data_IF_604591155067
#
_entry.id   IF_604591155067
#
_cell.length_a   1.000
_cell.length_b   1.000
_cell.length_c   1.000
_cell.angle_alpha   90.00
_cell.angle_beta   90.00
_cell.angle_gamma   90.00
#
_symmetry.space_group_name_H-M   'P 1'
#
loop_
_entity.id
_entity.type
_entity.pdbx_description
1 polymer ?
#
# COMPACT_ATOMS: atom_id res chain seq x y z
N UNK A 1 -12.33 28.27 19.89
CA UNK A 1 -13.21 29.80 19.79
C UNK A 1 -13.18 30.46 20.62
N UNK A 2 -12.60 31.77 20.76
CA UNK A 2 -12.43 32.95 21.21
C UNK A 2 -12.84 34.33 20.80
N UNK A 3 -13.53 34.90 21.58
CA UNK A 3 -14.43 36.16 21.35
C UNK A 3 -15.60 36.30 20.17
N UNK A 4 -16.24 35.41 20.30
CA UNK A 4 -17.16 35.11 19.14
C UNK A 4 -16.72 34.36 18.17
N UNK A 5 -15.43 34.32 17.80
CA UNK A 5 -14.54 34.16 16.57
C UNK A 5 -14.13 32.30 16.44
N UNK A 6 -14.17 31.66 15.73
CA UNK A 6 -13.84 30.25 14.95
C UNK A 6 -11.57 30.85 14.77
N UNK A 7 -11.37 30.21 15.78
CA UNK A 7 -9.69 30.25 15.48
C UNK A 7 -9.37 28.54 15.90
N UNK A 8 -7.89 28.37 14.74
CA UNK A 8 -7.12 27.19 14.58
C UNK A 8 -6.86 26.57 16.05
N UNK A 9 -7.26 25.69 16.24
CA UNK A 9 -6.78 24.86 17.29
C UNK A 9 -5.26 24.21 17.10
N UNK A 10 -4.70 24.35 18.24
CA UNK A 10 -3.17 23.86 18.44
C UNK A 10 -3.12 22.74 19.73
N UNK A 11 -3.20 21.49 19.15
CA UNK A 11 -2.88 20.59 20.57
C UNK A 11 -2.14 19.58 19.90
N UNK A 12 -0.83 18.86 20.82
CA UNK A 12 0.38 17.53 20.45
C UNK A 12 -0.06 16.33 20.23
N UNK A 13 -1.60 16.13 21.07
CA UNK A 13 -2.11 14.92 21.82
C UNK A 13 -3.30 14.13 20.92
N UNK A 14 -3.54 15.09 19.47
CA UNK A 14 -4.43 14.62 18.85
C UNK A 14 -3.91 13.39 18.03
N UNK A 15 -5.04 12.01 18.20
CA UNK A 15 -4.42 10.98 17.25
C UNK A 15 -5.14 10.29 16.71
N UNK A 16 -4.47 9.99 15.12
CA UNK A 16 -5.14 9.17 14.17
C UNK A 16 -5.46 7.63 14.42
N UNK A 17 -6.82 6.98 14.44
CA UNK A 17 -6.38 5.35 13.76
C UNK A 17 -6.78 4.99 12.79
N UNK A 18 -6.16 4.32 12.44
CA UNK A 18 -6.90 3.24 11.20
C UNK A 18 -7.12 2.17 11.53
N UNK A 19 -8.53 1.74 11.40
CA UNK A 19 -8.95 0.55 11.97
C UNK A 19 -10.05 0.10 11.19
N UNK A 20 -10.30 -1.30 11.54
CA UNK A 20 -11.06 -2.22 10.47
C UNK A 20 -12.03 -2.88 12.06
N UNK A 21 -11.66 -3.40 12.27
CA UNK A 21 -12.67 -4.60 13.43
C UNK A 21 -11.77 -3.58 15.07
N UNK A 22 -10.08 -3.75 14.99
CA UNK A 22 -9.34 -3.13 15.81
C UNK A 22 -8.64 -2.58 15.08
N UNK A 23 -8.18 -1.50 16.00
CA UNK A 23 -7.13 -0.28 15.66
C UNK A 23 -5.80 -1.14 14.78
N UNK A 24 -5.12 -0.95 14.05
CA UNK A 24 -4.43 -1.31 13.22
C UNK A 24 -3.16 -0.72 13.23
N UNK A 25 -3.12 0.85 13.19
CA UNK A 25 -2.03 1.78 13.34
C UNK A 25 -3.00 2.65 14.15
N UNK A 26 -2.26 3.70 15.50
CA UNK A 26 -2.68 4.34 16.08
C UNK A 26 -1.19 5.33 15.84
N UNK A 27 -1.48 6.52 15.37
CA UNK A 27 -0.45 7.56 15.22
C UNK A 27 -0.62 9.17 15.75
N UNK A 28 0.12 9.79 16.30
CA UNK A 28 0.23 11.03 16.74
C UNK A 28 0.05 12.29 15.63
N UNK A 29 -0.81 12.75 15.21
CA UNK A 29 -0.56 14.05 14.17
C UNK A 29 0.21 15.57 14.80
N UNK A 30 0.71 15.49 13.53
CA UNK A 30 1.35 16.88 13.45
C UNK A 30 0.66 18.26 13.53
N UNK A 31 0.36 19.32 14.43
CA UNK A 31 -0.30 20.30 14.40
C UNK A 31 0.46 21.21 13.33
N UNK A 32 -0.31 21.98 12.52
CA UNK A 32 0.15 23.17 11.82
C UNK A 32 -0.28 24.33 12.89
N UNK A 33 0.16 25.25 13.85
CA UNK A 33 -0.37 25.91 14.58
C UNK A 33 -1.38 27.12 13.49
N UNK A 34 -0.74 28.13 12.22
CA UNK A 34 -1.27 28.63 11.95
C UNK A 34 -2.22 28.49 11.13
N UNK A 35 -2.45 26.76 10.73
CA UNK A 35 -3.48 26.89 9.86
C UNK A 35 -5.11 26.10 10.77
N UNK A 36 -4.32 25.08 11.85
CA UNK A 36 -4.71 24.64 12.30
C UNK A 36 -5.32 23.07 11.73
N UNK A 37 -4.39 22.41 10.75
CA UNK A 37 -4.56 21.64 9.81
C UNK A 37 -3.85 20.41 11.38
N UNK A 38 -3.70 19.00 11.02
CA UNK A 38 -3.27 18.21 11.84
C UNK A 38 -2.95 17.18 10.57
N UNK A 39 -1.66 16.63 10.50
CA UNK A 39 -1.44 15.69 9.68
C UNK A 39 -0.47 14.56 10.00
N UNK A 40 -1.00 13.48 9.69
CA UNK A 40 -0.31 12.14 9.63
C UNK A 40 0.28 11.70 8.52
N UNK A 41 1.16 11.10 8.52
CA UNK A 41 1.93 10.28 6.85
C UNK A 41 2.21 8.49 7.78
N UNK A 42 1.35 7.34 7.26
CA UNK A 42 2.45 6.47 7.70
C UNK A 42 1.72 5.18 6.68
N UNK A 43 2.38 4.57 6.35
CA UNK A 43 2.04 3.01 5.49
C UNK A 43 0.66 2.39 5.91
N UNK A 44 0.23 1.97 4.60
CA UNK A 44 -1.04 0.86 5.55
C UNK A 44 -0.71 -0.11 5.42
N UNK A 45 -1.26 -1.11 6.12
CA UNK A 45 -1.19 -2.43 6.69
C UNK A 45 -1.05 -3.38 5.58
N UNK A 46 -0.73 -4.61 6.04
CA UNK A 46 -0.84 -5.94 4.98
C UNK A 46 -1.89 -6.51 4.95
N UNK A 47 -3.00 -5.80 5.53
CA UNK A 47 -4.19 -6.75 5.72
C UNK A 47 -5.11 -5.78 4.32
N UNK A 48 -5.66 -6.49 3.48
CA UNK A 48 -6.76 -5.70 2.61
C UNK A 48 -8.21 -5.76 3.25
N UNK A 49 -8.95 -4.89 2.94
CA UNK A 49 -10.34 -4.90 3.23
C UNK A 49 -10.78 -3.69 3.55
N UNK A 50 -12.39 -2.79 4.10
CA UNK A 50 -12.47 -2.08 4.32
C UNK A 50 -11.96 -1.53 6.18
N UNK A 51 -11.15 0.00 6.04
CA UNK A 51 -10.50 0.68 6.78
C UNK A 51 -11.19 1.79 6.92
N UNK A 52 -11.30 2.47 7.96
CA UNK A 52 -11.40 3.54 8.47
C UNK A 52 -10.48 4.57 9.15
N UNK A 53 -10.37 5.66 8.63
CA UNK A 53 -9.63 6.72 9.37
C UNK A 53 -10.43 7.57 10.89
N UNK A 54 -10.02 6.90 11.89
CA UNK A 54 -10.78 7.39 12.88
C UNK A 54 -10.41 8.74 13.86
N UNK A 55 -10.82 9.98 13.90
CA UNK A 55 -10.57 10.41 15.41
C UNK A 55 -11.20 10.72 16.20
N UNK A 56 -10.62 10.37 17.72
CA UNK A 56 -11.57 10.34 18.69
C UNK A 56 -10.98 11.34 19.43
N UNK A 57 -11.25 12.45 19.98
CA UNK A 57 -11.09 13.78 20.70
C UNK A 57 -11.67 13.70 21.86
N UNK A 58 -11.47 12.87 23.27
CA UNK A 58 -12.11 13.06 24.11
C UNK A 58 -11.21 13.70 25.39
N UNK A 59 -11.90 15.15 25.75
CA UNK A 59 -10.58 15.45 26.87
C UNK A 59 -11.90 16.45 27.77
N UNK A 60 -11.55 16.81 29.03
CA UNK A 60 -12.05 17.13 29.89
C UNK A 60 -12.20 18.55 29.63
N UNK A 61 -12.99 19.47 29.72
CA UNK A 61 -13.32 20.85 29.54
C UNK A 61 -13.32 21.04 28.24
N UNK A 62 -13.39 19.86 26.69
CA UNK A 62 -13.65 20.02 25.70
C UNK A 62 -14.98 19.58 25.24
N UNK A 63 -15.53 20.29 24.26
CA UNK A 63 -16.81 18.84 23.01
C UNK A 63 -15.86 17.60 22.78
N UNK A 64 -16.97 16.55 22.87
CA UNK A 64 -15.93 15.45 22.18
C UNK A 64 -16.19 15.52 20.32
N UNK A 65 -14.74 15.40 20.01
CA UNK A 65 -15.13 15.26 18.56
C UNK A 65 -14.96 13.53 18.32
N UNK A 66 -15.61 13.40 17.44
CA UNK A 66 -16.04 11.92 16.84
C UNK A 66 -15.62 11.83 15.53
N UNK A 67 -14.85 11.72 14.40
CA UNK A 67 -15.24 11.70 13.34
C UNK A 67 -14.53 10.33 12.44
N UNK A 68 -15.47 10.03 11.38
CA UNK A 68 -14.76 8.62 10.88
C UNK A 68 -15.47 8.37 9.07
N UNK A 69 -13.90 8.17 8.95
CA UNK A 69 -14.42 8.38 7.03
C UNK A 69 -13.44 6.91 6.67
N UNK A 70 -14.59 6.50 5.92
CA UNK A 70 -14.46 4.81 5.39
C UNK A 70 -12.89 4.91 4.28
N UNK A 71 -12.36 4.14 4.02
CA UNK A 71 -11.31 4.09 2.85
C UNK A 71 -11.04 2.13 2.51
N UNK A 72 -11.33 2.17 1.67
CA UNK A 72 -10.40 0.63 0.88
C UNK A 72 -9.32 0.41 0.91
N UNK A 73 -8.33 -0.86 1.29
CA UNK A 73 -7.38 -1.06 1.59
C UNK A 73 -7.50 -2.48 0.14
N UNK A 74 -7.03 -2.42 -1.20
CA UNK A 74 -6.87 -3.02 -1.89
C UNK A 74 -5.52 -4.20 -2.01
N UNK A 75 -5.77 -5.79 -2.01
CA UNK A 75 -4.62 -6.10 -2.57
C UNK A 75 -3.88 -5.86 -3.86
N UNK A 76 -2.60 -6.40 -4.25
CA UNK A 76 -2.30 -5.88 -5.41
C UNK A 76 -2.52 -6.68 -6.59
N UNK A 77 -2.72 -5.86 -7.62
CA UNK A 77 -3.06 -6.45 -8.51
C UNK A 77 -2.19 -7.60 -9.50
N UNK A 78 -2.93 -8.20 -10.59
CA UNK A 78 -1.55 -9.46 -11.12
C UNK A 78 -0.46 -9.59 -11.80
N UNK A 79 -0.38 -7.40 -12.16
CA UNK A 79 0.07 -6.44 -13.35
C UNK A 79 0.90 -5.20 -11.90
N UNK A 80 1.01 -5.43 -10.90
CA UNK A 80 1.44 -4.49 -10.36
C UNK A 80 2.74 -5.31 -9.17
N UNK A 81 2.99 -6.68 -9.30
CA UNK A 81 3.86 -7.42 -9.02
C UNK A 81 5.21 -7.24 -9.51
N UNK A 82 6.67 -7.65 -9.24
CA UNK A 82 7.37 -6.94 -9.32
C UNK A 82 7.70 -7.94 -10.73
N UNK A 83 8.38 -7.83 -11.89
CA UNK A 83 8.61 -8.92 -13.32
C UNK A 83 10.42 -8.70 -13.29
N UNK A 84 10.60 -9.66 -14.11
CA UNK A 84 12.31 -9.83 -14.19
C UNK A 84 13.02 -9.98 -12.73
N UNK A 85 12.58 -10.72 -11.70
CA UNK A 85 12.84 -10.67 -10.27
C UNK A 85 14.79 -11.40 -10.60
N UNK A 86 16.21 -10.47 -10.22
CA UNK A 86 17.33 -11.41 -10.41
C UNK A 86 17.50 -13.18 -10.34
N UNK A 87 16.88 -13.11 -9.22
CA UNK A 87 16.84 -14.86 -8.47
C UNK A 87 15.52 -15.88 -9.64
N UNK A 88 15.32 -14.95 -10.77
CA UNK A 88 14.01 -15.72 -11.81
C UNK A 88 15.27 -16.22 -12.98
N UNK A 89 16.24 -15.32 -12.64
CA UNK A 89 17.11 -15.45 -14.33
C UNK A 89 17.26 -17.07 -14.89
N UNK A 90 17.54 -18.14 -13.99
CA UNK A 90 17.64 -18.87 -14.31
C UNK A 90 17.04 -20.05 -15.07
N UNK A 91 15.32 -19.41 -14.57
CA UNK A 91 14.30 -20.12 -15.35
C UNK A 91 13.79 -19.55 -16.50
N UNK A 92 14.26 -18.02 -16.69
CA UNK A 92 13.97 -17.45 -17.97
C UNK A 92 14.94 -17.46 -18.99
N UNK A 93 16.31 -17.88 -18.52
CA UNK A 93 17.41 -18.94 -19.89
C UNK A 93 16.65 -19.98 -20.36
N UNK A 94 16.70 -20.94 -19.21
CA UNK A 94 16.06 -22.01 -19.58
C UNK A 94 15.03 -22.28 -20.48
N UNK A 95 14.14 -21.61 -20.21
CA UNK A 95 12.65 -21.53 -21.22
C UNK A 95 12.87 -21.56 -22.94
N UNK A 96 13.81 -20.04 -22.90
CA UNK A 96 14.54 -19.70 -23.58
C UNK A 96 15.79 -20.76 -25.00
N UNK A 97 16.59 -21.13 -24.12
CA UNK A 97 17.45 -22.34 -23.99
C UNK A 97 16.34 -23.87 -24.85
N UNK A 98 15.29 -23.85 -24.09
CA UNK A 98 14.69 -25.33 -24.66
C UNK A 98 13.63 -24.76 -26.24
N UNK A 99 13.18 -23.81 -25.89
CA UNK A 99 12.87 -23.11 -27.02
C UNK A 99 13.82 -22.91 -28.15
N UNK A 100 14.93 -22.55 -28.45
CA UNK A 100 15.90 -22.46 -29.62
C UNK A 100 16.62 -23.91 -29.60
N UNK A 101 16.56 -24.63 -28.96
CA UNK A 101 16.77 -26.08 -28.79
C UNK A 101 16.01 -26.98 -29.94
N UNK A 102 14.78 -27.04 -29.37
CA UNK A 102 13.80 -27.73 -30.42
C UNK A 102 13.75 -26.93 -31.63
N UNK A 103 13.97 -25.30 -31.94
CA UNK A 103 14.01 -24.74 -33.17
C UNK A 103 14.97 -25.49 -33.77
N UNK A 104 16.57 -25.21 -33.40
CA UNK A 104 17.69 -25.94 -33.80
C UNK A 104 17.65 -27.44 -34.53
N UNK A 105 16.78 -28.20 -33.37
CA UNK A 105 16.47 -29.49 -33.16
C UNK A 105 15.46 -30.03 -34.65
N UNK A 106 14.93 -29.48 -34.50
CA UNK A 106 13.74 -29.34 -35.96
C UNK A 106 14.07 -28.82 -37.40
N UNK A 107 14.63 -28.19 -37.36
CA UNK A 107 15.95 -28.11 -38.48
C UNK A 107 16.99 -29.06 -39.02
N UNK A 108 17.84 -29.29 -37.91
CA UNK A 108 18.34 -30.31 -38.10
C UNK A 108 18.02 -31.68 -38.36
N UNK A 109 17.19 -31.83 -37.74
CA UNK A 109 16.43 -33.20 -37.56
C UNK A 109 15.32 -33.47 -39.57
N UNK A 110 15.33 -32.00 -40.09
CA UNK A 110 14.82 -32.29 -41.53
C UNK A 110 15.47 -32.27 -42.38
N UNK A 111 16.57 -31.25 -42.43
CA UNK A 111 17.78 -31.63 -42.90
C UNK A 111 18.74 -32.80 -42.98
N UNK A 112 18.69 -33.43 -42.04
CA UNK A 112 19.61 -34.68 -41.99
C UNK A 112 19.24 -36.26 -43.16
N UNK A 113 20.01 -35.79 -44.07
CA UNK A 113 20.26 -37.09 -44.75
C UNK A 113 20.55 -38.73 -43.95
N UNK A 114 20.07 -39.58 -43.77
CA UNK A 114 20.32 -41.11 -43.69
C UNK A 114 21.72 -41.37 -44.61
N UNK A 115 22.90 -42.06 -43.93
CA UNK A 115 24.09 -42.26 -44.56
C UNK A 115 23.27 -43.83 -44.82
N UNK A 116 23.06 -44.33 -45.89
CA UNK A 116 23.05 -45.90 -46.09
C UNK A 116 24.36 -46.37 -46.11
#
# INVERSE_FOLDING_TARGET
>A
FTEGRWVPYAADDMQLEFVMLDPYVRTTMTSDPATGLFKAIFTAPDSYGIFKFRVQYRRPGYSVLHAETKASVRPFKHDEYERFIFSAYPYYASAISATVALFVFSVAFLFSSDKK
#
